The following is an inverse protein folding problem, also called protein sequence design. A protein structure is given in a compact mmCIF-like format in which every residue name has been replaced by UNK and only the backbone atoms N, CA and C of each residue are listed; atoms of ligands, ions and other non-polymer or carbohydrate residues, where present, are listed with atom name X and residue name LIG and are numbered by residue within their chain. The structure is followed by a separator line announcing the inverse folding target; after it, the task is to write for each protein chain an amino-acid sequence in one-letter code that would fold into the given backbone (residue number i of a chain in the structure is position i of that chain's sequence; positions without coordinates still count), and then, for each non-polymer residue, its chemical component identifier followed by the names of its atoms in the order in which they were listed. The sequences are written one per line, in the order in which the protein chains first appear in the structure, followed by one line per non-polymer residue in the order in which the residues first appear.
data_IF_515097585601
#
_entry.id   IF_515097585601
#
_cell.length_a   1.000
_cell.length_b   1.000
_cell.length_c   1.000
_cell.angle_alpha   90.00
_cell.angle_beta   90.00
_cell.angle_gamma   90.00
#
_symmetry.space_group_name_H-M   'P 1'
#
loop_
_entity.id
_entity.type
_entity.pdbx_description
1 polymer ?
#
# COMPACT_ATOMS: atom_id res chain seq x y z
N UNK A 1 -21.94 -5.84 -3.20
CA UNK A 1 -22.27 -4.80 -3.61
C UNK A 1 -22.47 -3.36 -3.06
N UNK A 2 -23.28 -3.24 -1.70
CA UNK A 2 -22.98 -2.85 -0.39
C UNK A 2 -22.24 -2.10 -0.14
N UNK A 3 -21.01 -2.41 0.02
CA UNK A 3 -19.59 -2.06 0.61
C UNK A 3 -19.00 -1.60 -0.18
N UNK A 4 -19.12 -1.21 -1.96
CA UNK A 4 -18.34 -0.83 -2.99
C UNK A 4 -19.06 0.57 -3.01
N UNK A 5 -20.19 0.54 -3.14
CA UNK A 5 -21.56 1.65 -3.04
C UNK A 5 -21.21 2.46 -1.88
N UNK A 6 -20.83 2.10 -0.86
CA UNK A 6 -20.65 2.56 0.37
C UNK A 6 -19.51 3.34 -0.14
N UNK A 7 -18.24 2.49 -0.86
CA UNK A 7 -17.03 3.02 -0.38
C UNK A 7 -16.74 4.39 -1.55
N UNK A 8 -17.52 4.26 -3.15
CA UNK A 8 -17.62 5.24 -3.53
C UNK A 8 -18.64 6.07 -3.05
N UNK A 9 -19.73 5.96 -1.89
CA UNK A 9 -20.46 7.49 -1.70
C UNK A 9 -19.43 8.07 -0.42
N UNK A 10 -18.27 7.50 -0.06
CA UNK A 10 -17.89 7.85 1.02
C UNK A 10 -16.09 8.22 0.18
N UNK A 11 -16.11 8.22 -1.10
CA UNK A 11 -15.05 8.98 -1.38
C UNK A 11 -14.73 10.32 -0.60
N UNK A 12 -14.34 10.13 0.28
CA UNK A 12 -13.41 12.17 0.53
C UNK A 12 -12.98 12.86 -0.42
N UNK A 13 -13.53 13.84 -0.63
CA UNK A 13 -12.95 14.93 -1.77
C UNK A 13 -12.40 15.76 -0.52
N UNK A 14 -12.01 15.30 0.69
CA UNK A 14 -11.44 16.41 1.54
C UNK A 14 -10.14 15.42 2.33
N UNK A 15 -8.65 16.11 2.71
CA UNK A 15 -8.17 15.48 3.51
C UNK A 15 -8.22 14.38 5.01
N UNK A 16 -8.22 13.41 4.94
CA UNK A 16 -8.78 12.88 6.11
C UNK A 16 -7.08 13.43 7.52
N UNK A 17 -7.56 13.41 8.17
CA UNK A 17 -7.32 13.87 9.62
C UNK A 17 -6.87 12.63 10.67
N UNK A 18 -6.08 11.77 10.34
CA UNK A 18 -5.52 10.91 10.99
C UNK A 18 -4.41 11.42 13.20
N UNK A 19 -5.70 10.98 14.06
CA UNK A 19 -4.95 11.97 15.30
C UNK A 19 -4.12 10.73 15.90
N UNK A 20 -4.51 9.52 15.76
CA UNK A 20 -3.77 8.14 16.00
C UNK A 20 -4.11 6.87 15.13
N UNK A 21 -2.46 7.21 14.75
CA UNK A 21 -1.89 5.93 14.01
C UNK A 21 -2.07 4.31 14.67
N UNK A 22 -2.77 3.60 13.87
CA UNK A 22 -2.33 2.11 14.38
C UNK A 22 -1.33 1.27 14.44
N UNK A 23 -0.59 1.82 13.19
CA UNK A 23 0.88 1.04 13.05
C UNK A 23 2.13 1.47 13.86
N UNK A 24 1.56 2.75 14.44
CA UNK A 24 2.61 3.67 15.71
C UNK A 24 2.08 2.50 16.71
N UNK A 25 1.12 2.58 17.34
CA UNK A 25 0.70 1.35 18.25
C UNK A 25 0.93 0.14 18.10
N UNK A 26 1.88 -0.56 19.00
CA UNK A 26 2.76 -2.05 18.12
C UNK A 26 1.45 -3.07 18.97
N UNK A 27 0.95 -2.57 19.93
CA UNK A 27 0.30 -3.23 20.63
C UNK A 27 -1.34 -3.65 19.97
N UNK A 28 -1.45 -3.31 19.08
CA UNK A 28 -2.45 -3.27 17.43
C UNK A 28 -2.19 -4.28 16.66
N UNK A 29 -0.85 -4.87 16.70
CA UNK A 29 -0.30 -5.64 15.25
C UNK A 29 0.66 -6.47 16.05
N UNK A 30 1.24 -6.64 16.87
CA UNK A 30 2.28 -6.72 17.35
C UNK A 30 1.78 -9.08 17.04
N UNK A 31 1.10 -9.09 17.01
CA UNK A 31 0.36 -10.86 17.12
C UNK A 31 0.49 -11.03 15.77
N UNK A 32 0.27 -10.57 14.78
CA UNK A 32 0.43 -10.75 13.05
C UNK A 32 2.00 -9.95 13.08
N UNK A 33 2.78 -9.90 13.37
CA UNK A 33 3.74 -9.63 12.99
C UNK A 33 5.10 -11.04 12.40
N UNK A 34 5.51 -10.93 11.32
CA UNK A 34 5.89 -11.86 10.31
C UNK A 34 7.21 -11.96 10.05
N UNK A 35 7.86 -10.73 10.06
CA UNK A 35 8.92 -10.21 9.73
C UNK A 35 9.25 -8.45 10.03
N UNK A 36 10.61 -8.75 11.02
CA UNK A 36 10.68 -7.24 11.20
C UNK A 36 12.11 -7.54 11.44
N UNK A 37 12.87 -6.21 11.27
CA UNK A 37 14.53 -5.73 11.08
C UNK A 37 14.06 -4.09 11.36
N UNK A 38 15.88 -3.58 11.84
CA UNK A 38 15.59 -2.59 12.13
C UNK A 38 14.92 -1.32 11.84
N UNK A 39 14.89 -1.54 10.53
CA UNK A 39 13.83 -0.07 9.51
C UNK A 39 12.54 -0.63 8.84
N UNK A 40 12.10 -1.85 9.02
CA UNK A 40 10.90 -2.83 8.33
C UNK A 40 10.27 -3.36 9.39
N UNK A 41 8.93 -3.50 9.10
CA UNK A 41 7.92 -4.92 9.71
C UNK A 41 6.92 -5.24 8.56
N UNK A 42 6.79 -6.37 8.65
CA UNK A 42 6.09 -6.90 8.02
C UNK A 42 4.53 -7.45 8.52
N UNK A 43 3.74 -7.43 8.25
CA UNK A 43 2.59 -8.27 9.24
C UNK A 43 1.80 -9.03 8.00
N UNK A 44 0.33 -9.27 9.06
CA UNK A 44 -0.45 -9.91 8.07
C UNK A 44 -1.47 -9.20 8.43
N UNK A 45 -2.10 -8.80 7.26
CA UNK A 45 -3.04 -8.32 7.09
C UNK A 45 -4.73 -8.76 7.70
N UNK A 46 -4.95 -8.24 8.63
CA UNK A 46 -5.92 -8.69 9.50
C UNK A 46 -7.28 -9.58 8.84
N UNK A 47 -7.67 -8.62 7.90
CA UNK A 47 -8.62 -9.42 6.59
C UNK A 47 -8.07 -9.39 5.40
N UNK A 48 -8.06 -10.94 5.00
CA UNK A 48 -7.23 -10.75 3.84
C UNK A 48 -7.96 -11.28 2.60
N UNK A 49 -7.36 -10.78 1.78
CA UNK A 49 -7.86 -10.64 -0.10
C UNK A 49 -7.15 -11.38 -0.96
N UNK A 50 -6.67 -12.44 -0.14
CA UNK A 50 -5.88 -13.49 -1.02
C UNK A 50 -5.50 -14.57 -0.18
N UNK A 51 -4.85 -15.70 -0.66
CA UNK A 51 -3.87 -16.68 0.09
C UNK A 51 -3.24 -16.05 1.27
N UNK A 52 -2.15 -15.21 0.94
CA UNK A 52 -1.48 -14.01 2.08
C UNK A 52 -2.14 -12.57 1.56
N UNK A 53 -1.71 -11.97 2.49
CA UNK A 53 -2.18 -10.67 2.27
C UNK A 53 -1.53 -10.07 3.47
N UNK A 54 -0.43 -9.61 3.07
CA UNK A 54 0.87 -8.77 4.07
C UNK A 54 0.64 -7.21 3.71
N UNK A 55 1.30 -6.34 5.05
CA UNK A 55 1.36 -4.60 4.83
C UNK A 55 2.77 -5.15 5.24
N UNK A 56 3.67 -4.41 3.84
CA UNK A 56 4.83 -4.63 4.09
C UNK A 56 5.23 -2.74 4.53
N UNK A 57 5.49 -1.92 5.81
CA UNK A 57 5.54 -0.83 6.39
C UNK A 57 7.21 -0.46 7.18
N UNK A 58 7.50 0.83 6.33
CA UNK A 58 8.49 1.25 7.68
C UNK A 58 8.39 1.43 9.09
N UNK A 59 9.07 1.32 10.25
CA UNK A 59 9.27 1.42 11.59
C UNK A 59 8.45 3.17 11.93
N UNK A 60 9.30 3.58 11.08
CA UNK A 60 9.11 5.40 10.96
C UNK A 60 8.22 5.93 10.46
N UNK A 61 7.39 6.32 11.29
CA UNK A 61 6.34 7.42 10.11
C UNK A 61 6.62 8.75 9.87
N UNK A 62 7.79 8.74 9.31
CA UNK A 62 8.04 9.80 8.21
C UNK A 62 6.95 9.97 7.32
N UNK A 63 6.35 9.07 6.49
CA UNK A 63 5.65 9.01 5.38
C UNK A 63 4.25 8.80 5.45
N UNK A 64 2.98 9.63 5.53
CA UNK A 64 1.61 9.20 5.57
C UNK A 64 1.20 8.14 4.04
N UNK A 65 1.97 8.50 3.61
CA UNK A 65 1.01 7.41 2.27
C UNK A 65 2.65 7.93 0.91
N UNK A 66 1.92 7.10 0.32
CA UNK A 66 2.58 6.96 -1.07
C UNK A 66 3.10 7.97 -2.09
N UNK A 67 1.66 9.31 -1.74
CA UNK A 67 2.15 10.45 -2.21
C UNK A 67 3.38 11.50 -1.74
N UNK A 68 3.74 11.42 -0.47
CA UNK A 68 4.58 12.11 -0.14
C UNK A 68 6.03 11.72 -0.22
N UNK A 69 6.18 10.24 -0.73
CA UNK A 69 7.03 9.16 -0.89
C UNK A 69 8.17 9.62 -1.44
N UNK A 70 9.60 9.66 -0.64
CA UNK A 70 10.90 9.61 -1.49
C UNK A 70 11.43 7.85 -0.85
N UNK A 71 11.63 7.10 -1.60
CA UNK A 71 11.97 5.49 -1.34
C UNK A 71 12.99 4.85 -1.28
N UNK A 72 13.23 3.87 -0.49
CA UNK A 72 14.24 3.25 -0.60
C UNK A 72 13.99 1.39 -1.22
N UNK A 73 14.58 1.28 -2.03
CA UNK A 73 14.93 -0.24 -2.29
C UNK A 73 14.27 -1.34 -1.39
N UNK A 74 14.05 -0.89 0.03
CA UNK A 74 14.04 -2.11 0.89
C UNK A 74 13.22 -3.05 1.03
N UNK A 75 12.14 -2.38 0.80
CA UNK A 75 10.03 -2.89 0.72
C UNK A 75 10.40 -4.05 -0.52
N UNK A 76 10.86 -3.74 -1.83
CA UNK A 76 11.05 -4.75 -2.44
C UNK A 76 12.12 -6.01 -2.31
N UNK A 77 12.70 -5.81 -1.91
CA UNK A 77 13.61 -6.89 -1.47
C UNK A 77 12.74 -7.69 -0.04
N UNK A 78 12.30 -7.05 0.84
CA UNK A 78 11.77 -7.77 1.78
C UNK A 78 10.19 -8.24 1.22
N UNK A 79 9.56 -8.04 0.46
CA UNK A 79 8.34 -8.75 -0.59
C UNK A 79 9.06 -10.01 -1.17
N UNK A 80 10.46 -9.64 -1.49
CA UNK A 80 10.78 -10.85 -2.56
C UNK A 80 11.37 -12.37 -1.84
N UNK A 81 11.65 -11.80 -0.89
CA UNK A 81 11.69 -12.66 0.43
C UNK A 81 10.89 -13.52 1.03
N UNK A 82 9.67 -12.90 1.87
CA UNK A 82 8.43 -13.41 1.78
C UNK A 82 7.96 -14.01 1.06
N UNK A 83 7.74 -13.94 -0.01
CA UNK A 83 7.41 -14.59 -1.52
C UNK A 83 7.93 -15.90 -1.57
N UNK A 84 9.55 -15.59 -1.37
CA UNK A 84 10.29 -17.01 -1.63
C UNK A 84 9.91 -18.21 -0.56
N UNK A 85 9.98 -17.67 0.67
CA UNK A 85 10.10 -18.38 2.12
C UNK A 85 8.33 -19.09 2.47
N UNK A 86 7.88 -18.13 1.85
CA UNK A 86 6.39 -18.63 2.48
C UNK A 86 5.07 -19.12 0.79
N UNK A 87 5.92 -18.89 -0.37
CA UNK A 87 5.18 -19.00 -1.60
C UNK A 87 6.08 -18.96 -2.97
N UNK A 88 6.81 -20.43 -2.85
CA UNK A 88 8.36 -20.58 -3.76
C UNK A 88 7.37 -20.59 -4.94
N UNK A 89 6.41 -21.38 -4.91
CA UNK A 89 6.34 -22.17 -6.12
C UNK A 89 5.24 -20.82 -6.81
N UNK A 90 4.73 -19.66 -6.30
CA UNK A 90 3.69 -18.55 -6.87
C UNK A 90 4.33 -18.24 -8.13
N UNK A 91 3.19 -18.19 -9.22
CA UNK A 91 3.75 -17.06 -10.53
C UNK A 91 3.97 -15.82 -9.84
N UNK A 92 4.49 -14.72 -10.55
CA UNK A 92 4.43 -13.19 -10.37
C UNK A 92 2.94 -13.00 -11.11
N UNK A 93 2.79 -13.74 -11.77
CA UNK A 93 1.25 -13.06 -12.22
C UNK A 93 -0.12 -13.18 -11.37
N UNK A 94 0.40 -14.17 -10.24
CA UNK A 94 -0.53 -14.06 -9.29
C UNK A 94 -0.29 -13.37 -7.66
N UNK A 95 0.95 -12.67 -8.16
CA UNK A 95 0.85 -11.86 -6.89
C UNK A 95 0.25 -9.93 -7.44
N UNK A 96 0.52 -9.63 -6.36
CA UNK A 96 -0.91 -8.25 -6.59
C UNK A 96 -0.12 -7.44 -5.27
N UNK A 97 0.15 -6.53 -5.67
CA UNK A 97 1.19 -5.40 -5.06
C UNK A 97 0.70 -4.04 -5.59
N UNK A 98 0.77 -3.34 -4.27
CA UNK A 98 0.91 -1.65 -4.70
C UNK A 98 0.31 -0.90 -3.43
N UNK A 99 -0.09 0.27 -3.25
CA UNK A 99 -0.24 1.20 -2.27
C UNK A 99 -1.81 1.60 -2.56
N UNK A 100 -3.07 1.87 -1.41
CA UNK A 100 -3.82 2.84 -2.01
C UNK A 100 -3.04 4.62 -1.73
N UNK A 101 -4.10 5.10 -2.52
CA UNK A 101 -3.42 6.59 -2.89
C UNK A 101 -4.17 7.53 -1.96
N UNK A 102 -3.21 8.78 -1.70
CA UNK A 102 -3.43 10.08 -0.94
C UNK A 102 -4.03 10.82 -1.55
N UNK A 103 -4.43 11.92 -0.83
CA UNK A 103 -5.02 13.12 -1.57
C UNK A 103 -3.63 13.40 -2.14
N UNK A 104 -4.26 13.97 -3.72
CA UNK A 104 -3.00 14.81 -4.46
C UNK A 104 -3.62 15.92 -5.50
N UNK A 105 -2.98 16.63 -5.88
CA UNK A 105 -3.59 17.94 -7.29
C UNK A 105 -3.61 17.03 -8.31
N UNK A 106 -4.93 17.17 -8.97
CA UNK A 106 -5.64 16.58 -10.24
C UNK A 106 -5.09 18.14 -10.64
N UNK A 107 -6.05 19.23 -11.14
CA UNK A 107 -5.84 20.80 -11.77
C UNK A 107 -5.94 21.47 -11.08
N UNK A 108 -5.02 22.54 -10.94
CA UNK A 108 -5.35 23.81 -10.30
C UNK A 108 -5.53 23.32 -8.61
N UNK A 109 -6.75 24.11 -8.15
CA UNK A 109 -7.01 23.78 -6.75
C UNK A 109 -7.77 22.56 -6.42
N UNK A 110 -8.06 21.30 -7.36
CA UNK A 110 -8.99 20.15 -7.38
C UNK A 110 -8.27 19.14 -6.93
N UNK A 111 -8.08 18.45 -5.95
CA UNK A 111 -7.45 17.20 -5.71
C UNK A 111 -8.53 15.86 -5.88
N UNK A 112 -7.86 14.57 -5.75
CA UNK A 112 -8.20 13.21 -5.89
C UNK A 112 -8.71 13.11 -4.67
N UNK A 113 -9.67 12.51 -4.81
CA UNK A 113 -10.09 12.02 -3.42
C UNK A 113 -9.01 10.62 -2.27
N UNK A 114 -8.92 10.97 -1.07
CA UNK A 114 -8.41 10.61 -0.12
C UNK A 114 -8.98 8.94 0.35
N UNK A 115 -8.01 8.41 0.07
CA UNK A 115 -8.85 6.59 0.24
C UNK A 115 -7.79 6.32 1.03
N UNK A 116 -6.62 6.67 1.60
CA UNK A 116 -5.83 6.03 2.81
C UNK A 116 -6.37 5.80 3.55
N UNK A 117 -6.61 4.44 4.12
CA UNK A 117 -7.16 4.14 5.60
C UNK A 117 -6.42 4.28 6.75
N UNK A 118 -5.21 3.95 6.92
CA UNK A 118 -4.10 4.40 7.57
C UNK A 118 -2.86 5.28 6.77
N UNK A 119 -3.11 6.59 7.43
CA UNK A 119 -2.08 7.67 7.64
C UNK A 119 -0.77 6.58 8.27
N UNK A 120 -0.18 6.09 7.56
CA UNK A 120 1.08 5.45 8.10
C UNK A 120 1.48 4.46 6.16
N UNK A 121 2.86 4.63 5.65
CA UNK A 121 3.43 4.27 4.56
C UNK A 121 2.95 2.79 4.57
N UNK A 122 2.21 1.95 3.77
CA UNK A 122 2.15 0.12 3.52
C UNK A 122 2.31 0.09 2.31
N UNK A 123 2.98 -0.97 2.07
CA UNK A 123 2.38 -1.70 0.66
C UNK A 123 1.93 -2.94 1.11
N UNK A 124 0.98 -3.07 0.12
CA UNK A 124 -0.09 -4.54 0.10
C UNK A 124 0.96 -5.74 -0.41
N UNK A 125 0.88 -6.47 0.29
CA UNK A 125 1.67 -7.88 -1.14
C UNK A 125 0.06 -8.54 -1.04
N UNK A 126 0.00 -9.11 -2.03
CA UNK A 126 -1.70 -9.92 -1.58
C UNK A 126 -1.37 -10.74 -3.07
N UNK A 127 -1.13 -12.59 -2.50
CA UNK A 127 -0.79 -13.68 -3.35
C UNK A 127 -2.29 -14.47 -3.26
N UNK A 128 -2.70 -14.72 -4.55
CA UNK A 128 -3.36 -15.18 -5.15
C UNK A 128 -4.79 -14.13 -5.14
N UNK A 129 -4.84 -13.26 -5.34
CA UNK A 129 -5.62 -12.24 -5.23
C UNK A 129 -7.47 -12.74 -5.04
N UNK A 130 -8.25 -13.15 -4.44
CA UNK A 130 -10.00 -12.61 -4.73
C UNK A 130 -10.28 -11.92 -5.74
N UNK A 131 -10.96 -12.52 -6.94
CA UNK A 131 -11.06 -11.88 -8.25
C UNK A 131 -12.04 -10.38 -7.74
N UNK A 132 -12.84 -10.47 -7.06
CA UNK A 132 -13.64 -9.34 -6.84
C UNK A 132 -12.97 -8.32 -5.56
N UNK A 133 -12.37 -8.71 -4.93
CA UNK A 133 -11.50 -7.55 -3.79
C UNK A 133 -10.67 -7.23 -4.88
N UNK A 134 -9.59 -7.63 -5.68
CA UNK A 134 -8.72 -6.95 -6.69
C UNK A 134 -9.16 -6.10 -7.53
N UNK A 135 -10.89 -6.42 -7.66
CA UNK A 135 -11.33 -5.51 -8.93
C UNK A 135 -12.44 -4.55 -8.31
N UNK A 136 -12.11 -4.75 -6.73
CA UNK A 136 -13.27 -3.49 -6.13
C UNK A 136 -12.61 -2.85 -5.06
N UNK A 137 -11.66 -3.73 -4.43
CA UNK A 137 -10.52 -2.71 -3.74
C UNK A 137 -9.63 -2.14 -3.62
N UNK A 138 -8.60 -2.80 -4.47
CA UNK A 138 -7.46 -3.07 -5.23
C UNK A 138 -7.53 -2.83 -6.69
N UNK A 139 -8.17 -2.07 -7.30
CA UNK A 139 -8.61 -1.67 -8.64
C UNK A 139 -7.32 -1.46 -9.74
N UNK A 140 -6.22 -2.54 -10.24
CA UNK A 140 -5.09 -2.00 -10.78
C UNK A 140 -5.51 -1.14 -12.25
N UNK A 141 -6.96 -1.50 -12.73
CA UNK A 141 -7.34 -0.35 -14.03
C UNK A 141 -7.57 0.95 -13.20
N UNK A 142 -8.02 0.87 -11.84
CA UNK A 142 -8.06 2.65 -11.66
C UNK A 142 -7.29 3.33 -10.77
N UNK A 143 -6.31 4.08 -11.28
CA UNK A 143 -5.16 4.78 -11.25
C UNK A 143 -5.66 5.88 -10.15
N UNK A 144 -6.71 6.22 -9.78
CA UNK A 144 -7.52 6.92 -8.89
C UNK A 144 -7.15 6.48 -7.49
N UNK A 145 -7.66 5.07 -7.31
CA UNK A 145 -7.20 4.27 -5.87
C UNK A 145 -6.32 3.30 -5.69
N UNK A 146 -5.71 2.69 -6.83
CA UNK A 146 -4.44 2.30 -6.62
C UNK A 146 -3.05 2.43 -7.44
N UNK A 147 -1.81 2.55 -6.79
CA UNK A 147 -0.31 2.45 -7.17
C UNK A 147 0.33 1.34 -7.37
N UNK A 148 0.66 0.51 -8.46
CA UNK A 148 0.95 -0.63 -8.91
C UNK A 148 2.65 -0.49 -8.24
N UNK A 149 3.32 -0.91 -7.39
CA UNK A 149 4.57 -1.25 -7.11
C UNK A 149 5.55 -0.85 -7.89
N UNK A 150 5.42 -1.71 -9.20
CA UNK A 150 5.95 -1.26 -10.44
C UNK A 150 6.25 0.25 -11.20
N UNK A 151 4.78 0.71 -11.29
CA UNK A 151 4.40 2.40 -11.18
C UNK A 151 5.72 3.28 -10.56
N UNK A 152 5.12 2.78 -9.19
CA UNK A 152 6.55 3.57 -8.03
C UNK A 152 7.61 3.43 -8.27
N UNK A 153 8.29 2.14 -8.72
CA UNK A 153 9.56 2.22 -9.31
C UNK A 153 10.34 2.69 -10.31
N UNK A 154 9.12 2.72 -11.11
CA UNK A 154 9.17 3.48 -12.09
C UNK A 154 9.63 4.98 -12.43
N UNK A 155 8.66 5.30 -11.48
CA UNK A 155 8.79 6.68 -11.14
C UNK A 155 10.00 7.16 -10.04
N UNK A 156 10.28 6.37 -9.09
CA UNK A 156 11.47 6.52 -8.91
C UNK A 156 13.06 6.27 -9.35
N UNK A 157 12.97 5.65 -10.49
CA UNK A 157 13.90 5.50 -11.37
C UNK A 157 14.20 6.48 -12.17
N UNK A 158 13.07 7.51 -12.69
CA UNK A 158 13.16 8.83 -13.26
C UNK A 158 13.35 9.69 -11.80
N UNK A 159 12.89 10.11 -11.25
CA UNK A 159 13.64 10.98 -10.15
C UNK A 159 14.70 11.14 -10.13
N UNK A 160 15.60 9.94 -9.89
CA UNK A 160 17.26 9.51 -9.67
C UNK A 160 17.78 9.84 -11.11
N UNK A 161 17.28 9.98 -11.73
CA UNK A 161 18.03 10.07 -13.29
C UNK A 161 18.26 11.21 -13.87
N UNK A 162 17.18 12.03 -13.40
CA UNK A 162 16.47 13.55 -13.73
C UNK A 162 16.87 14.44 -12.28
N UNK A 163 17.75 14.07 -11.28
CA UNK A 163 17.99 15.04 -10.53
C UNK A 163 17.46 15.66 -10.06
N UNK A 164 17.32 16.43 -8.42
CA UNK A 164 16.79 17.03 -8.17
C UNK A 164 16.90 18.76 -8.63
N UNK A 165 15.34 19.12 -9.91
CA UNK A 165 15.13 20.45 -10.46
C UNK A 165 15.10 21.38 -9.26
#
# INVERSE_FOLDING_TARGET
MRSFLHYLANLEWTEKVQTHCIFCDRTKFEENIIYEDDSLIAINNRTKAGSHHWLIMPKSHEWRDIEGLALKDASLALKKRLLRENCPTVSSANVHTGFHRGRRILIGGFYWPDIVSIHHLHMHVIVEPRFWLKFAKYPPWLPLMWKSEEQVEQELSKKIIDGPT
#
